data_IF_545435634930
#
_entry.id   IF_545435634930
#
_cell.length_a   1.000
_cell.length_b   1.000
_cell.length_c   1.000
_cell.angle_alpha   90.00
_cell.angle_beta   90.00
_cell.angle_gamma   90.00
#
_symmetry.space_group_name_H-M   'P 1'
#
loop_
_entity.id
_entity.type
_entity.pdbx_description
1 polymer ?
#
# COMPACT_ATOMS: atom_id res chain seq x y z
N UNK A 1 0.73 11.41 14.24
CA UNK A 1 0.47 10.36 12.98
C UNK A 1 0.36 11.20 11.84
N UNK A 2 -0.30 12.44 11.43
CA UNK A 2 -0.78 13.10 10.17
C UNK A 2 0.08 14.21 9.54
N UNK A 3 1.11 14.27 10.89
CA UNK A 3 1.93 15.59 10.65
C UNK A 3 2.62 15.65 8.95
N UNK A 4 3.39 14.63 8.52
CA UNK A 4 3.29 14.42 7.33
C UNK A 4 3.10 14.76 5.95
N UNK A 5 1.64 14.22 6.12
CA UNK A 5 0.31 14.52 5.33
C UNK A 5 -0.06 16.14 4.98
N UNK A 6 -0.26 16.59 6.92
CA UNK A 6 -0.23 17.89 6.33
C UNK A 6 0.41 19.13 6.42
N UNK A 7 1.70 18.63 6.94
CA UNK A 7 3.04 19.69 7.28
C UNK A 7 4.15 19.42 6.00
N UNK A 8 4.11 18.19 5.63
CA UNK A 8 5.37 18.07 5.06
C UNK A 8 6.23 16.98 5.71
N UNK A 9 7.30 16.60 5.32
CA UNK A 9 8.30 15.79 6.19
C UNK A 9 9.09 17.15 6.93
N UNK A 10 9.47 16.12 8.38
CA UNK A 10 10.42 17.06 9.28
C UNK A 10 11.25 16.27 9.81
N UNK A 11 12.84 16.38 9.96
CA UNK A 11 13.82 16.08 10.46
C UNK A 11 13.42 15.32 11.92
N UNK A 12 13.00 16.05 12.47
CA UNK A 12 12.58 15.66 13.85
C UNK A 12 12.19 14.62 14.44
N UNK A 13 11.31 13.91 13.49
CA UNK A 13 10.53 12.96 13.34
C UNK A 13 11.56 11.32 12.95
N UNK A 14 12.11 10.80 14.44
CA UNK A 14 12.93 10.02 14.37
C UNK A 14 12.46 8.82 14.43
N UNK A 15 12.65 7.32 13.53
CA UNK A 15 11.85 6.24 13.24
C UNK A 15 12.35 5.54 14.12
N UNK A 16 11.60 4.96 15.37
CA UNK A 16 12.66 3.71 16.09
C UNK A 16 12.46 2.20 15.41
N UNK A 17 13.71 1.60 15.08
CA UNK A 17 13.69 0.52 14.35
C UNK A 17 14.01 -0.93 15.83
N UNK A 18 12.39 -2.32 15.92
CA UNK A 18 12.71 -2.82 16.69
C UNK A 18 13.53 -4.36 16.35
N UNK A 19 13.07 -4.51 14.63
CA UNK A 19 13.32 -6.17 14.21
C UNK A 19 14.58 -6.47 13.40
N UNK A 20 15.01 -7.32 13.15
CA UNK A 20 16.39 -7.57 12.51
C UNK A 20 15.54 -9.02 11.21
N UNK A 21 15.69 -8.34 10.26
CA UNK A 21 15.29 -9.28 9.25
C UNK A 21 16.84 -9.47 7.93
N UNK A 22 17.07 -10.71 8.01
CA UNK A 22 18.28 -11.41 7.17
C UNK A 22 18.50 -11.35 5.73
N UNK A 23 16.62 -10.89 4.77
CA UNK A 23 17.10 -10.06 3.79
C UNK A 23 17.18 -8.51 3.56
N UNK A 24 17.51 -7.65 4.70
CA UNK A 24 18.31 -6.53 4.63
C UNK A 24 19.52 -6.59 5.20
N UNK A 25 20.26 -5.92 4.38
CA UNK A 25 21.70 -5.27 4.54
C UNK A 25 21.81 -3.98 5.07
N UNK A 26 22.04 -3.98 6.25
CA UNK A 26 22.67 -2.80 6.71
C UNK A 26 23.88 -2.00 5.79
N UNK A 27 24.05 -0.65 5.74
CA UNK A 27 24.92 0.12 4.80
C UNK A 27 24.79 1.49 5.89
N UNK A 28 26.02 1.99 5.78
CA UNK A 28 26.89 2.67 6.98
C UNK A 28 26.88 4.18 5.99
N UNK A 29 26.97 5.42 6.34
CA UNK A 29 27.17 6.71 6.01
C UNK A 29 28.85 6.56 5.36
N UNK A 30 29.16 6.56 4.45
CA UNK A 30 30.54 6.94 3.59
C UNK A 30 30.71 5.63 2.61
N UNK A 31 29.82 5.02 3.20
CA UNK A 31 29.88 3.28 2.68
C UNK A 31 30.17 3.41 0.86
N UNK A 32 31.28 2.53 0.15
CA UNK A 32 30.90 2.74 -1.29
C UNK A 32 30.40 1.21 -1.67
N UNK A 33 29.70 0.93 -2.24
CA UNK A 33 29.21 -1.07 -2.67
C UNK A 33 29.10 -1.15 -3.62
N UNK A 34 29.64 -2.41 -4.16
CA UNK A 34 29.33 -3.03 -5.52
C UNK A 34 28.32 -3.79 -5.47
N UNK A 35 27.12 -3.47 -5.93
CA UNK A 35 26.23 -4.00 -6.12
C UNK A 35 26.05 -5.41 -6.27
N UNK A 36 26.68 -5.73 -7.29
CA UNK A 36 27.35 -7.24 -7.96
C UNK A 36 28.10 -8.17 -6.80
N UNK A 37 28.78 -7.58 -5.76
CA UNK A 37 29.47 -8.30 -4.63
C UNK A 37 28.41 -8.64 -3.91
N UNK A 38 27.10 -8.08 -3.75
CA UNK A 38 25.99 -8.61 -2.31
C UNK A 38 25.31 -9.30 -2.48
N UNK A 39 25.33 -10.39 -1.65
CA UNK A 39 24.95 -11.70 -1.57
C UNK A 39 23.46 -12.01 -2.35
N UNK A 40 23.08 -12.89 -2.98
CA UNK A 40 21.75 -12.40 -3.90
C UNK A 40 20.28 -13.33 -2.74
N UNK A 41 20.65 -13.64 -1.70
CA UNK A 41 19.99 -13.56 -0.90
C UNK A 41 19.24 -12.24 -0.22
N UNK A 42 19.81 -11.21 -0.19
CA UNK A 42 19.71 -9.67 0.14
C UNK A 42 18.16 -8.95 -0.59
N UNK A 43 17.61 -8.09 -0.47
CA UNK A 43 16.01 -7.94 -1.28
C UNK A 43 15.94 -6.43 -0.84
N UNK A 44 16.59 -5.89 0.45
CA UNK A 44 16.63 -4.86 0.78
C UNK A 44 17.48 -3.79 1.17
N UNK A 45 18.17 -2.25 1.21
CA UNK A 45 19.03 -2.16 1.29
C UNK A 45 18.31 -0.92 2.50
N UNK A 46 19.62 -1.34 3.96
CA UNK A 46 19.20 0.09 4.69
C UNK A 46 20.16 0.88 5.14
N UNK A 47 20.07 2.01 5.31
CA UNK A 47 20.23 3.18 5.21
C UNK A 47 19.71 4.26 6.41
N UNK A 48 20.77 4.88 7.13
CA UNK A 48 20.14 6.13 7.81
C UNK A 48 18.53 5.52 8.76
N UNK A 49 18.65 4.66 9.17
CA UNK A 49 17.54 3.97 10.01
C UNK A 49 16.25 2.90 9.10
N UNK A 50 16.06 3.68 7.71
CA UNK A 50 15.26 3.26 6.62
C UNK A 50 15.94 1.92 5.92
N UNK A 51 14.92 1.82 5.56
CA UNK A 51 14.45 0.71 4.17
C UNK A 51 14.74 1.82 2.87
N UNK A 52 15.50 1.42 1.79
CA UNK A 52 15.69 2.31 0.72
C UNK A 52 15.07 1.87 -0.59
N UNK A 53 13.67 2.73 -1.02
CA UNK A 53 12.98 2.02 -1.61
C UNK A 53 12.55 3.15 -2.75
N UNK A 54 14.15 3.62 -3.79
CA UNK A 54 14.24 4.66 -4.50
C UNK A 54 13.12 6.08 -4.25
N UNK A 55 12.80 6.76 -5.28
CA UNK A 55 12.15 7.31 -5.51
C UNK A 55 11.89 7.84 -7.22
N UNK A 56 11.00 9.33 -7.19
CA UNK A 56 10.42 9.94 -8.09
C UNK A 56 11.76 11.11 -8.69
N UNK A 57 11.70 11.16 -10.12
CA UNK A 57 12.24 12.44 -10.49
C UNK A 57 12.08 13.73 -10.32
N UNK A 58 13.30 14.43 -10.06
CA UNK A 58 12.93 15.72 -9.61
C UNK A 58 14.30 16.62 -10.12
N UNK A 59 14.83 16.21 -10.99
CA UNK A 59 16.26 17.14 -11.78
C UNK A 59 16.31 16.23 -12.77
N UNK A 60 17.53 16.50 -13.49
CA UNK A 60 18.33 15.76 -14.33
C UNK A 60 19.34 14.76 -13.95
N UNK A 61 18.56 13.60 -13.68
CA UNK A 61 18.97 12.20 -12.57
C UNK A 61 19.12 12.17 -11.11
N UNK A 62 18.85 12.93 -10.56
CA UNK A 62 18.26 13.36 -9.61
C UNK A 62 16.56 13.02 -9.35
N UNK A 63 16.55 12.35 -8.11
CA UNK A 63 15.25 11.85 -8.35
C UNK A 63 15.32 11.80 -6.01
N UNK A 64 14.15 11.71 -5.76
CA UNK A 64 13.75 12.09 -4.43
C UNK A 64 13.05 10.96 -4.09
N UNK A 65 13.22 10.38 -3.03
CA UNK A 65 11.82 9.02 -2.29
C UNK A 65 10.11 9.55 -2.04
N UNK A 66 9.83 9.37 -1.76
CA UNK A 66 8.24 9.48 -1.49
C UNK A 66 7.72 9.87 -0.43
N UNK A 67 8.45 9.77 0.57
CA UNK A 67 8.57 10.17 1.94
C UNK A 67 9.85 11.45 2.20
N UNK A 68 10.22 12.20 0.90
CA UNK A 68 11.59 12.80 0.81
C UNK A 68 12.00 12.82 2.11
N UNK A 69 12.60 11.67 2.19
CA UNK A 69 14.10 11.70 3.35
C UNK A 69 14.96 11.28 2.65
N UNK A 70 14.88 10.60 1.35
CA UNK A 70 16.51 10.63 0.92
C UNK A 70 15.95 11.48 -0.95
N UNK A 71 17.36 11.55 -1.03
CA UNK A 71 17.88 11.96 -2.50
C UNK A 71 18.75 11.04 -3.27
N UNK A 72 18.71 10.82 -4.19
CA UNK A 72 19.35 9.88 -4.94
C UNK A 72 19.84 10.62 -6.36
N UNK A 73 20.99 10.15 -6.88
CA UNK A 73 21.69 11.03 -7.35
C UNK A 73 22.38 9.95 -9.05
N UNK A 74 21.96 9.62 -10.03
CA UNK A 74 22.27 8.77 -10.72
C UNK A 74 23.42 9.29 -11.35
N UNK A 75 24.61 8.82 -11.77
CA UNK A 75 26.01 9.55 -12.44
C UNK A 75 26.79 8.36 -13.03
N UNK A 76 25.73 8.06 -14.22
CA UNK A 76 26.29 6.98 -15.16
C UNK A 76 25.65 5.43 -14.39
N UNK A 77 26.47 4.47 -14.01
CA UNK A 77 26.19 2.98 -13.12
C UNK A 77 26.08 3.90 -11.35
N UNK A 78 26.80 4.72 -11.39
CA UNK A 78 26.95 4.95 -9.70
C UNK A 78 26.25 5.94 -9.48
N UNK A 79 24.87 5.29 -8.18
CA UNK A 79 24.01 5.83 -7.44
C UNK A 79 24.24 6.24 -6.35
N UNK A 80 24.37 7.86 -6.13
CA UNK A 80 24.79 8.38 -4.93
C UNK A 80 23.14 8.44 -3.98
N UNK A 81 23.06 8.11 -2.90
CA UNK A 81 22.43 8.33 -2.27
C UNK A 81 22.65 9.05 -0.57
N UNK A 82 21.51 10.13 -0.44
CA UNK A 82 21.37 11.14 0.54
C UNK A 82 20.58 11.12 1.38
N UNK A 83 20.86 10.95 2.61
CA UNK A 83 19.73 11.44 3.62
C UNK A 83 19.80 13.08 3.92
N UNK A 84 18.46 13.02 3.45
CA UNK A 84 18.13 14.79 4.14
C UNK A 84 18.68 15.46 5.50
N UNK A 85 17.32 14.49 5.90
CA UNK A 85 18.01 14.77 7.60
C UNK A 85 19.36 14.37 8.05
N UNK A 86 19.71 13.20 8.20
CA UNK A 86 20.82 12.75 8.68
C UNK A 86 21.84 13.64 8.59
N UNK A 87 22.14 13.76 7.00
CA UNK A 87 23.34 14.60 5.93
C UNK A 87 24.24 12.72 5.77
N UNK A 88 24.05 12.21 5.91
CA UNK A 88 24.69 10.98 5.57
C UNK A 88 24.52 10.54 4.06
N UNK A 89 25.70 10.05 3.27
CA UNK A 89 25.23 9.86 2.25
C UNK A 89 26.08 8.11 2.13
N UNK A 90 25.80 7.78 1.04
CA UNK A 90 26.60 6.32 0.71
C UNK A 90 26.48 6.13 -1.14
N UNK A 91 27.24 5.71 -1.93
CA UNK A 91 27.64 5.40 -3.04
C UNK A 91 26.76 3.80 -3.55
N UNK A 92 26.31 3.22 -4.31
CA UNK A 92 26.09 1.95 -4.61
C UNK A 92 26.41 2.44 -6.29
N UNK A 93 27.71 1.39 -6.61
CA UNK A 93 28.41 0.84 -7.65
C UNK A 93 27.49 0.09 -8.37
N UNK A 94 27.54 0.49 -9.81
CA UNK A 94 26.97 -0.64 -10.58
C UNK A 94 25.96 -0.91 -11.06
N UNK A 95 24.67 0.57 -10.51
CA UNK A 95 23.31 0.14 -9.95
C UNK A 95 22.90 0.23 -11.67
N UNK A 96 21.95 -1.04 -11.97
CA UNK A 96 21.15 -0.90 -13.08
C UNK A 96 20.02 -0.51 -13.01
N UNK A 97 19.39 0.72 -13.40
CA UNK A 97 18.22 1.51 -13.49
C UNK A 97 16.63 0.13 -13.59
N UNK A 98 16.96 -0.23 -14.55
CA UNK A 98 15.99 -1.27 -15.26
C UNK A 98 16.07 -2.48 -14.77
N UNK A 99 17.19 -3.08 -13.75
CA UNK A 99 16.70 -4.06 -13.53
C UNK A 99 16.82 -4.19 -11.76
N UNK A 100 16.28 -2.79 -11.40
CA UNK A 100 15.98 -2.34 -9.91
C UNK A 100 16.32 -3.14 -8.77
N UNK A 101 17.74 -3.42 -8.65
CA UNK A 101 18.28 -3.82 -7.83
C UNK A 101 18.20 -3.69 -6.22
N UNK A 102 17.72 -4.84 -5.15
CA UNK A 102 17.18 -4.25 -3.99
C UNK A 102 15.57 -3.79 -3.87
N UNK A 103 14.91 -3.61 -5.31
CA UNK A 103 13.61 -3.42 -4.93
C UNK A 103 13.96 -1.30 -5.18
N UNK A 104 15.14 -1.01 -5.02
CA UNK A 104 15.51 0.19 -5.50
C UNK A 104 14.80 0.60 -6.35
N UNK A 105 13.65 1.68 -6.37
CA UNK A 105 12.66 2.13 -7.86
C UNK A 105 13.29 3.23 -8.55
N UNK A 106 13.99 3.71 -8.80
CA UNK A 106 13.84 4.97 -9.81
C UNK A 106 13.42 5.54 -10.81
N UNK A 107 12.33 6.06 -10.62
CA UNK A 107 10.56 6.36 -11.63
C UNK A 107 10.62 8.41 -12.44
N UNK A 108 10.29 8.12 -13.45
CA UNK A 108 10.26 9.12 -13.99
C UNK A 108 9.22 10.24 -13.68
N UNK A 109 7.96 9.42 -12.96
CA UNK A 109 7.00 10.66 -12.68
C UNK A 109 6.21 9.53 -11.34
N UNK A 110 5.40 10.46 -10.89
CA UNK A 110 4.13 9.61 -9.74
C UNK A 110 3.33 9.16 -10.67
N UNK A 111 3.34 8.27 -9.52
CA UNK A 111 2.04 7.08 -9.75
C UNK A 111 1.03 8.01 -8.73
N UNK A 112 0.95 6.50 -8.07
CA UNK A 112 0.24 6.51 -6.23
C UNK A 112 0.34 6.05 -5.52
N UNK A 113 0.19 7.00 -4.22
CA UNK A 113 -0.17 6.00 -2.90
C UNK A 113 -1.24 5.40 -2.16
N UNK A 114 -1.51 3.94 -2.56
CA UNK A 114 -2.80 3.80 -1.93
C UNK A 114 -3.02 2.71 -0.91
N UNK A 115 -3.78 3.31 -0.07
CA UNK A 115 -3.79 2.32 1.12
C UNK A 115 -5.59 1.76 0.98
N UNK A 116 -5.60 0.70 1.37
CA UNK A 116 -6.63 -0.67 1.30
C UNK A 116 -6.92 -0.84 2.87
N UNK A 117 -8.12 -0.45 3.09
CA UNK A 117 -8.57 0.01 4.46
C UNK A 117 -9.64 -1.18 4.81
N UNK A 118 -9.73 -2.60 5.57
CA UNK A 118 -10.22 -3.66 5.08
C UNK A 118 -10.98 -4.32 6.53
N UNK A 119 -12.14 -3.91 6.77
CA UNK A 119 -12.85 -4.37 7.94
C UNK A 119 -12.47 -6.19 7.57
N UNK A 120 -12.49 -6.90 8.95
CA UNK A 120 -12.01 -7.93 9.38
C UNK A 120 -12.82 -8.82 9.95
N UNK A 121 -14.26 -8.15 10.38
CA UNK A 121 -14.90 -8.83 11.22
C UNK A 121 -15.83 -10.15 10.49
N UNK A 122 -15.96 -10.71 11.39
CA UNK A 122 -16.52 -12.38 10.61
C UNK A 122 -17.70 -12.45 9.48
N UNK A 123 -18.67 -11.15 9.95
CA UNK A 123 -19.62 -10.31 8.80
C UNK A 123 -19.05 -10.00 7.52
N UNK A 124 -17.39 -10.02 7.56
CA UNK A 124 -16.35 -9.46 6.47
C UNK A 124 -16.20 -10.77 5.70
N UNK A 125 -16.33 -11.92 5.98
CA UNK A 125 -15.06 -13.15 5.79
C UNK A 125 -15.12 -13.60 4.53
N UNK A 126 -16.71 -13.22 3.72
CA UNK A 126 -16.38 -13.96 2.07
C UNK A 126 -15.65 -12.79 1.19
N UNK A 127 -15.69 -11.43 2.04
CA UNK A 127 -14.87 -10.17 0.97
C UNK A 127 -13.00 -10.12 1.55
N UNK A 128 -13.15 -10.79 2.79
CA UNK A 128 -12.12 -11.00 2.94
C UNK A 128 -11.35 -11.66 2.16
N UNK A 129 -11.38 -13.06 2.05
CA UNK A 129 -11.78 -14.21 0.87
C UNK A 129 -11.55 -13.51 -0.65
N UNK A 130 -12.39 -13.35 -0.92
CA UNK A 130 -12.42 -12.50 -2.51
C UNK A 130 -11.29 -11.30 -2.40
N UNK A 131 -11.32 -10.92 -1.23
CA UNK A 131 -9.52 -9.64 -1.77
C UNK A 131 -8.43 -10.75 -1.63
N UNK A 132 -8.20 -11.52 -0.93
CA UNK A 132 -7.20 -12.30 -1.00
C UNK A 132 -6.85 -13.24 -2.58
N UNK A 133 -7.99 -12.69 -2.98
CA UNK A 133 -7.97 -13.97 -4.22
C UNK A 133 -7.52 -12.85 -5.31
N UNK A 134 -7.73 -11.49 -5.62
CA UNK A 134 -7.13 -10.70 -6.12
C UNK A 134 -6.20 -10.03 -5.93
N UNK A 135 -5.67 -9.85 -4.64
CA UNK A 135 -4.40 -8.98 -4.16
C UNK A 135 -3.65 -8.64 -4.88
N UNK A 136 -3.29 -10.12 -5.65
CA UNK A 136 -1.72 -10.19 -7.04
C UNK A 136 -2.39 -9.13 -8.04
N UNK A 137 -3.72 -9.27 -8.52
CA UNK A 137 -3.43 -8.79 -9.19
C UNK A 137 -3.75 -6.89 -9.10
N UNK A 138 -4.48 -6.78 -7.45
CA UNK A 138 -4.46 -5.30 -7.44
C UNK A 138 -3.11 -4.90 -7.27
N UNK A 139 -2.09 -5.86 -6.98
CA UNK A 139 -0.84 -5.67 -6.36
C UNK A 139 0.21 -4.87 -8.10
N UNK A 140 -0.42 -6.05 -8.86
CA UNK A 140 0.66 -5.93 -9.99
C UNK A 140 -0.28 -4.70 -10.87
N UNK A 141 -1.83 -4.03 -10.86
CA UNK A 141 -2.66 -2.95 -11.29
C UNK A 141 -1.31 -1.66 -10.48
N UNK A 142 -1.34 -1.60 -9.49
CA UNK A 142 -0.82 -0.31 -8.78
C UNK A 142 0.63 -0.15 -9.07
N UNK A 143 2.00 -1.33 -8.89
CA UNK A 143 3.23 -1.26 -8.22
C UNK A 143 3.64 -1.46 -10.06
N UNK A 144 3.10 -2.29 -10.78
CA UNK A 144 4.12 -2.84 -11.66
C UNK A 144 3.73 -2.86 -13.07
N UNK A 145 2.17 -2.38 -13.57
CA UNK A 145 1.46 -2.08 -14.94
C UNK A 145 1.91 -0.66 -15.35
N UNK A 146 2.24 0.60 -14.57
CA UNK A 146 2.74 1.62 -14.58
C UNK A 146 4.28 1.61 -14.73
N UNK A 147 5.28 0.94 -15.41
CA UNK A 147 7.05 0.78 -15.14
C UNK A 147 7.73 2.19 -15.27
N UNK A 148 7.14 3.32 -16.08
CA UNK A 148 7.51 4.50 -15.32
C UNK A 148 6.86 5.67 -14.35
N UNK A 149 6.41 5.00 -13.78
CA UNK A 149 5.34 5.45 -12.80
C UNK A 149 6.05 5.07 -10.84
N UNK A 150 6.20 5.37 -10.28
CA UNK A 150 6.32 5.18 -9.02
C UNK A 150 5.24 5.18 -8.04
N UNK A 151 4.81 4.32 -7.42
CA UNK A 151 3.70 3.72 -6.40
C UNK A 151 4.07 3.02 -5.46
N UNK A 152 3.33 3.31 -4.39
CA UNK A 152 3.44 2.66 -3.42
C UNK A 152 1.56 1.76 -2.76
N UNK A 153 2.05 0.86 -2.10
CA UNK A 153 0.40 0.36 -1.24
C UNK A 153 0.64 -0.25 0.31
N UNK A 154 -0.38 0.58 0.75
CA UNK A 154 -0.43 0.35 2.33
C UNK A 154 -1.46 -1.10 2.46
N UNK A 155 -1.24 -1.66 3.36
CA UNK A 155 -2.75 -2.51 3.72
C UNK A 155 -2.92 -2.23 4.99
N UNK A 156 -4.67 -1.35 5.58
CA UNK A 156 -4.71 -1.30 6.95
C UNK A 156 -5.90 -2.33 7.07
N UNK A 157 -6.00 -3.38 8.34
CA UNK A 157 -6.68 -4.61 8.26
C UNK A 157 -7.61 -3.69 10.16
N UNK A 158 -8.51 -3.83 9.92
CA UNK A 158 -9.35 -2.93 11.63
C UNK A 158 -10.35 -3.99 11.66
N UNK A 159 -10.74 -4.58 13.31
CA UNK A 159 -11.93 -4.45 13.71
C UNK A 159 -12.35 -3.59 14.81
N UNK A 160 -13.44 -4.07 15.96
CA UNK A 160 -13.24 -3.85 17.03
C UNK A 160 -12.45 -3.70 18.05
N UNK A 161 -11.44 -4.51 17.65
CA UNK A 161 -10.38 -5.42 19.14
C UNK A 161 -9.08 -4.10 18.27
N UNK A 162 -8.72 -4.43 17.25
CA UNK A 162 -7.29 -3.77 16.87
C UNK A 162 -7.70 -3.11 15.69
N UNK A 163 -6.86 -2.50 15.52
CA UNK A 163 -6.44 -2.00 13.82
C UNK A 163 -4.76 -2.19 13.43
N UNK A 164 -4.67 -3.08 12.83
CA UNK A 164 -3.34 -3.60 12.19
C UNK A 164 -2.87 -3.04 10.69
N UNK A 165 -1.59 -2.50 11.30
CA UNK A 165 -0.96 -1.97 9.87
C UNK A 165 0.19 -3.04 9.19
N UNK A 166 0.01 -3.12 7.44
CA UNK A 166 1.16 -3.59 7.28
C UNK A 166 2.30 -3.25 6.95
N UNK A 167 2.39 -1.77 6.75
CA UNK A 167 3.26 -0.93 6.28
C UNK A 167 3.18 -0.54 5.06
N UNK A 168 4.06 0.57 4.19
CA UNK A 168 4.80 0.69 3.00
C UNK A 168 4.99 -0.45 2.28
N UNK A 169 4.37 -0.78 0.52
CA UNK A 169 5.00 -2.27 0.20
C UNK A 169 5.03 -1.36 -1.18
N UNK A 170 6.31 -1.61 -1.83
CA UNK A 170 6.34 -1.24 -3.26
C UNK A 170 6.63 -2.59 -4.50
N UNK A 171 6.27 -3.73 -3.78
CA UNK A 171 6.58 -4.69 -4.56
C UNK A 171 5.59 -5.66 -4.42
N UNK A 172 4.58 -6.36 -5.56
CA UNK A 172 3.41 -6.88 -5.22
C UNK A 172 3.45 -8.43 -4.76
N UNK A 173 5.06 -9.26 -4.53
CA UNK A 173 4.73 -10.37 -3.85
C UNK A 173 4.28 -9.84 -2.05
N UNK A 174 4.68 -8.87 -1.98
CA UNK A 174 4.84 -8.81 -0.36
C UNK A 174 3.41 -8.36 0.04
N UNK A 175 2.88 -7.40 -0.85
CA UNK A 175 1.78 -6.89 -0.26
C UNK A 175 1.00 -8.04 -0.46
N UNK A 176 1.07 -9.28 -1.91
CA UNK A 176 0.09 -10.75 -1.04
C UNK A 176 0.35 -11.54 -0.31
N UNK A 177 1.45 -11.41 0.11
CA UNK A 177 2.04 -11.80 1.67
C UNK A 177 1.29 -11.50 2.91
N UNK A 178 0.81 -10.27 2.95
CA UNK A 178 0.67 -8.92 3.82
C UNK A 178 -1.40 -9.70 3.83
N UNK A 179 -1.82 -9.67 2.44
CA UNK A 179 -3.20 -9.91 2.29
C UNK A 179 -3.58 -11.48 3.10
N UNK A 180 -2.37 -11.80 2.55
CA UNK A 180 -2.80 -13.62 2.79
C UNK A 180 -2.58 -13.65 5.07
N UNK A 181 -2.00 -12.70 5.32
CA UNK A 181 -1.82 -12.78 7.11
C UNK A 181 -3.03 -12.04 7.53
N UNK A 182 -3.82 -11.80 6.42
CA UNK A 182 -5.69 -11.11 6.77
C UNK A 182 -6.01 -12.56 7.68
N UNK A 183 -6.55 -11.99 9.21
CA UNK A 183 -7.56 -12.96 9.87
C UNK A 183 -8.88 -12.24 10.13
N UNK A 184 -9.77 -13.08 9.95
CA UNK A 184 -11.14 -12.91 10.06
C UNK A 184 -10.88 -13.45 11.46
N UNK A 185 -12.15 -12.33 12.09
CA UNK A 185 -12.17 -12.39 13.81
C UNK A 185 -13.60 -12.07 14.09
N UNK A 186 -14.21 -12.61 14.81
CA UNK A 186 -15.19 -12.50 15.60
C UNK A 186 -15.26 -11.28 16.29
N UNK A 187 -16.36 -10.37 15.51
CA UNK A 187 -16.22 -8.86 16.06
C UNK A 187 -17.59 -8.49 15.43
N UNK A 188 -17.88 -7.75 16.47
CA UNK A 188 -19.76 -6.62 16.46
C UNK A 188 -18.96 -5.18 15.75
N UNK A 189 -18.30 -4.95 16.44
CA UNK A 189 -18.16 -3.04 16.52
C UNK A 189 -16.73 -2.86 15.18
N UNK A 190 -16.62 -2.18 14.83
CA UNK A 190 -15.63 -1.02 13.81
C UNK A 190 -14.75 0.09 14.01
N UNK A 191 -13.98 0.04 13.86
CA UNK A 191 -12.78 1.45 14.56
C UNK A 191 -12.58 1.70 13.14
N UNK A 192 -13.84 1.91 12.79
CA UNK A 192 -13.13 2.75 10.87
C UNK A 192 -12.17 4.41 10.85
N UNK A 193 -12.61 5.49 12.09
CA UNK A 193 -12.08 6.51 11.64
C UNK A 193 -10.97 6.56 12.19
N UNK A 194 -10.05 5.57 13.32
CA UNK A 194 -8.79 5.29 13.19
C UNK A 194 -7.99 4.20 12.51
N UNK A 195 -8.55 3.44 11.92
CA UNK A 195 -8.05 2.81 10.37
C UNK A 195 -7.38 3.82 9.57
N UNK A 196 -9.05 4.96 8.94
CA UNK A 196 -8.58 5.94 7.97
C UNK A 196 -7.27 6.74 8.83
N UNK A 197 -7.09 6.65 9.53
CA UNK A 197 -5.71 7.78 10.58
C UNK A 197 -4.95 7.26 10.18
N UNK A 198 -4.86 5.56 10.63
CA UNK A 198 -3.92 4.58 10.21
C UNK A 198 -3.13 4.82 8.58
N UNK A 199 -4.16 4.74 8.13
CA UNK A 199 -4.08 4.33 6.40
C UNK A 199 -3.09 5.91 5.97
N UNK A 200 -3.90 7.14 6.35
CA UNK A 200 -3.62 8.19 5.98
C UNK A 200 -2.34 8.69 6.73
N UNK A 201 -1.58 8.10 7.38
CA UNK A 201 -0.49 8.50 8.29
C UNK A 201 0.97 7.90 7.61
N UNK A 202 0.58 7.29 6.21
CA UNK A 202 1.41 6.85 5.63
C UNK A 202 1.72 7.66 3.97
N UNK A 203 0.64 8.21 4.10
CA UNK A 203 0.93 9.63 2.93
C UNK A 203 1.53 10.64 3.20
N UNK A 204 2.18 11.01 2.29
CA UNK A 204 3.38 12.25 2.16
C UNK A 204 2.95 13.28 1.28
N UNK A 205 2.90 14.27 1.85
CA UNK A 205 2.47 15.65 1.05
C UNK A 205 3.43 16.24 0.23
N UNK A 206 3.25 16.52 -0.49
CA UNK A 206 3.85 17.31 -1.97
C UNK A 206 5.15 16.30 -2.74
N UNK A 207 4.58 14.96 -2.87
CA UNK A 207 5.66 14.12 -3.47
C UNK A 207 5.19 13.77 -4.56
N UNK A 208 4.25 13.95 -5.19
CA UNK A 208 3.51 14.06 -6.53
C UNK A 208 2.69 12.58 -6.91
N UNK A 209 1.96 11.98 -5.71
CA UNK A 209 1.58 11.14 -6.04
C UNK A 209 0.24 11.05 -5.58
N UNK A 210 -0.49 10.63 -6.41
CA UNK A 210 -2.16 10.67 -6.15
C UNK A 210 -2.70 9.97 -5.07
N UNK A 211 -3.30 10.22 -3.73
CA UNK A 211 -3.73 9.48 -2.36
C UNK A 211 -4.86 9.29 -2.59
N UNK A 212 -5.11 8.02 -2.47
CA UNK A 212 -6.35 7.26 -2.68
C UNK A 212 -6.73 5.83 -1.54
N UNK A 213 -7.87 5.96 -0.46
CA UNK A 213 -7.75 5.11 0.04
C UNK A 213 -8.99 4.34 -0.28
N UNK A 214 -9.34 2.64 -0.57
CA UNK A 214 -10.17 2.20 -0.41
C UNK A 214 -10.65 1.76 0.50
N UNK A 215 -11.82 2.48 1.33
CA UNK A 215 -12.36 1.44 2.51
C UNK A 215 -13.40 0.58 2.11
N UNK A 216 -13.51 -0.20 2.53
CA UNK A 216 -13.85 -2.34 2.43
C UNK A 216 -14.70 -2.50 3.92
N UNK A 217 -16.09 -2.25 3.42
CA UNK A 217 -16.61 -2.33 5.26
C UNK A 217 -17.93 -2.63 5.02
N UNK A 218 -18.71 -2.72 5.76
CA UNK A 218 -20.29 -3.78 5.81
C UNK A 218 -21.18 -3.15 7.12
N UNK A 219 -20.27 -1.96 7.47
CA UNK A 219 -20.90 -1.06 8.75
C UNK A 219 -20.25 0.43 9.10
N UNK A 220 -21.11 1.04 9.62
CA UNK A 220 -21.09 2.48 10.23
C UNK A 220 -19.97 2.33 10.46
N UNK A 221 -19.30 3.68 11.21
CA UNK A 221 -18.53 3.81 12.24
C UNK A 221 -19.14 3.81 13.79
N UNK A 222 -18.79 2.73 14.80
CA UNK A 222 -19.69 3.01 15.93
C UNK A 222 -20.31 4.40 16.90
N UNK A 223 -19.15 5.17 16.74
CA UNK A 223 -19.25 6.51 17.48
C UNK A 223 -19.57 7.12 16.36
N UNK A 224 -21.15 7.63 15.99
CA UNK A 224 -21.49 8.72 15.53
C UNK A 224 -21.20 9.87 15.94
N UNK A 225 -20.96 10.47 17.35
CA UNK A 225 -20.21 11.97 17.66
C UNK A 225 -18.89 11.73 17.21
N UNK A 226 -18.49 10.93 17.01
CA UNK A 226 -17.05 10.89 16.05
C UNK A 226 -17.15 10.98 14.55
N UNK A 227 -18.39 10.96 14.12
CA UNK A 227 -18.58 10.59 12.36
C UNK A 227 -18.47 12.54 12.49
N UNK A 228 -19.41 12.74 13.02
CA UNK A 228 -19.39 14.38 12.76
C UNK A 228 -18.26 15.10 12.84
N UNK A 229 -17.56 14.84 13.82
CA UNK A 229 -16.23 15.00 13.82
C UNK A 229 -14.85 14.68 12.97
N UNK A 230 -15.24 13.59 12.47
CA UNK A 230 -14.60 12.87 11.59
C UNK A 230 -14.64 13.21 10.08
N UNK A 231 -15.97 13.56 9.59
CA UNK A 231 -16.29 14.31 8.60
C UNK A 231 -16.11 16.02 8.78
N UNK A 232 -16.22 16.38 9.58
CA UNK A 232 -15.32 18.66 9.97
C UNK A 232 -13.88 18.29 9.63
N UNK A 233 -13.56 17.08 10.24
CA UNK A 233 -11.98 17.08 10.13
C UNK A 233 -11.47 16.55 8.88
N UNK A 234 -11.90 15.62 7.96
CA UNK A 234 -12.02 15.52 6.50
C UNK A 234 -12.30 16.22 5.49
N UNK A 235 -13.48 17.08 5.53
CA UNK A 235 -13.48 18.74 5.17
C UNK A 235 -12.63 19.68 5.25
N UNK A 236 -11.96 19.34 6.32
CA UNK A 236 -10.61 20.43 6.72
C UNK A 236 -9.15 20.00 6.34
N UNK A 237 -9.28 18.31 5.99
CA UNK A 237 -7.98 17.81 6.20
C UNK A 237 -6.89 18.52 4.40
N UNK A 238 -8.15 17.91 3.45
CA UNK A 238 -7.62 18.34 2.41
C UNK A 238 -7.29 20.12 2.73
N UNK A 239 -8.03 20.72 3.21
CA UNK A 239 -7.75 22.33 2.73
C UNK A 239 -6.83 22.79 3.90
N UNK A 240 -6.06 21.62 4.91
CA UNK A 240 -5.15 21.89 5.99
C UNK A 240 -3.85 21.21 5.25
N UNK A 241 -4.30 20.20 4.49
CA UNK A 241 -3.25 19.77 3.85
C UNK A 241 -2.39 21.11 2.63
N UNK A 242 -3.30 21.71 1.73
CA UNK A 242 -2.90 22.36 0.67
C UNK A 242 -2.97 24.12 1.11
N UNK A 243 -3.11 23.85 2.49
CA UNK A 243 -3.14 25.49 2.79
C UNK A 243 -1.87 26.26 2.95
N UNK A 244 -0.88 25.32 2.55
CA UNK A 244 0.63 25.26 2.54
C UNK A 244 1.43 25.38 1.33
N UNK A 245 0.66 24.82 0.24
CA UNK A 245 1.22 24.14 -0.94
C UNK A 245 0.84 25.00 -2.32
N UNK A 246 0.64 26.44 -1.78
CA UNK A 246 -0.87 26.98 -2.76
C UNK A 246 -1.65 27.00 -3.09
N UNK A 247 -2.72 25.95 -2.71
CA UNK A 247 -4.14 24.99 -2.76
C UNK A 247 -4.07 24.13 -4.23
N UNK A 248 -2.88 23.63 -4.00
CA UNK A 248 -3.08 22.26 -4.95
C UNK A 248 -3.53 21.51 -4.89
N UNK A 249 -4.71 20.85 -5.67
CA UNK A 249 -5.07 19.35 -5.11
C UNK A 249 -4.39 18.26 -5.77
N UNK A 250 -3.28 18.37 -6.35
CA UNK A 250 -2.35 17.44 -6.31
C UNK A 250 -2.45 16.20 -4.89
N UNK A 251 -2.45 16.62 -3.49
CA UNK A 251 -2.16 16.57 -2.20
C UNK A 251 -3.26 16.04 -1.92
N UNK A 252 -4.42 15.71 -2.30
CA UNK A 252 -5.68 15.79 -1.29
C UNK A 252 -5.88 14.13 -1.72
N UNK A 253 -6.52 13.76 -0.64
CA UNK A 253 -6.80 11.92 -0.02
C UNK A 253 -8.57 12.02 -0.67
N UNK A 254 -8.37 11.36 -1.37
CA UNK A 254 -9.42 11.02 -2.09
C UNK A 254 -10.10 9.13 -1.34
N UNK A 255 -11.37 9.21 -0.60
CA UNK A 255 -11.54 7.78 0.24
C UNK A 255 -12.33 7.75 -0.66
N UNK A 256 -12.06 6.43 -1.64
CA UNK A 256 -13.96 5.36 -1.97
C UNK A 256 -14.19 4.62 -1.39
N UNK A 257 -15.15 4.42 -0.92
CA UNK A 257 -16.03 3.58 0.15
C UNK A 257 -16.67 2.33 -0.84
N UNK A 258 -16.80 1.34 -0.05
CA UNK A 258 -17.14 0.30 -0.83
C UNK A 258 -18.12 -0.88 0.29
N UNK A 259 -18.97 0.09 0.50
CA UNK A 259 -20.18 -0.70 1.39
C UNK A 259 -20.89 -1.26 1.19
N UNK A 260 -20.13 -2.99 1.73
CA UNK A 260 -20.57 -4.28 1.30
C UNK A 260 -22.33 -4.49 1.86
N UNK A 261 -23.19 -4.45 1.13
CA UNK A 261 -24.57 -4.61 1.28
C UNK A 261 -25.44 -4.00 2.08
N UNK A 262 -24.66 -2.92 2.35
CA UNK A 262 -25.77 -1.73 3.17
C UNK A 262 -25.64 -0.33 2.32
N UNK A 263 -26.51 0.22 2.65
CA UNK A 263 -26.18 1.91 2.57
C UNK A 263 -25.55 2.52 3.85
N UNK A 264 -24.47 3.06 4.09
CA UNK A 264 -23.96 3.63 4.76
C UNK A 264 -23.56 5.80 5.01
N UNK A 265 -24.69 5.57 5.05
CA UNK A 265 -25.41 7.53 4.44
C UNK A 265 -23.88 8.45 5.73
N UNK A 266 -23.36 7.80 6.86
CA UNK A 266 -22.39 8.86 7.15
C UNK A 266 -20.84 8.42 6.42
N UNK A 267 -20.48 7.37 6.08
CA UNK A 267 -19.35 7.08 5.22
C UNK A 267 -19.40 7.50 4.01
N UNK A 268 -20.93 7.51 3.46
CA UNK A 268 -20.94 8.28 2.17
C UNK A 268 -21.02 9.84 2.27
N UNK A 269 -20.98 10.07 2.95
CA UNK A 269 -20.74 11.98 3.38
C UNK A 269 -19.38 12.02 3.66
N UNK A 270 -18.58 11.42 4.07
CA UNK A 270 -17.40 11.40 4.24
C UNK A 270 -16.77 10.96 2.55
N UNK A 271 -17.18 9.97 1.92
CA UNK A 271 -16.30 9.39 0.51
C UNK A 271 -16.90 10.69 -0.38
N UNK A 272 -18.45 11.52 -0.17
CA UNK A 272 -18.43 12.37 -0.94
C UNK A 272 -17.42 14.26 -1.01
N UNK A 273 -17.57 14.27 0.96
CA UNK A 273 -15.96 15.41 1.41
C UNK A 273 -14.76 15.35 1.11
N UNK A 274 -14.26 13.88 0.60
CA UNK A 274 -13.12 14.24 -0.61
C UNK A 274 -13.64 13.82 -2.14
N UNK A 275 -13.99 14.19 -2.60
CA UNK A 275 -14.44 13.71 -3.82
C UNK A 275 -14.32 12.51 -4.13
N UNK A 276 -14.35 11.50 -3.51
CA UNK A 276 -14.42 9.97 -3.54
C UNK A 276 -15.82 9.20 -4.26
N UNK A 277 -15.81 7.77 -4.48
CA UNK A 277 -17.07 7.39 -4.97
C UNK A 277 -17.48 6.33 -3.79
N UNK A 278 -18.64 6.54 -3.99
CA UNK A 278 -19.39 5.17 -2.73
C UNK A 278 -19.66 4.11 -3.98
N UNK A 279 -19.77 3.17 -3.39
CA UNK A 279 -19.71 2.12 -3.99
C UNK A 279 -20.45 0.81 -3.23
N UNK A 280 -21.86 0.28 -3.58
CA UNK A 280 -22.23 -0.47 -3.24
C UNK A 280 -22.23 -1.91 -3.75
N UNK A 281 -21.41 -2.92 -4.36
CA UNK A 281 -21.13 -3.98 -4.72
C UNK A 281 -22.18 -5.10 -3.90
N UNK A 282 -23.18 -5.39 -4.74
CA UNK A 282 -24.31 -6.57 -4.32
C UNK A 282 -23.59 -8.39 -3.78
N UNK A 283 -22.58 -8.39 -4.03
CA UNK A 283 -21.44 -9.70 -4.41
C UNK A 283 -20.33 -9.60 -4.08
N UNK A 284 -19.52 -11.05 -3.65
CA UNK A 284 -18.18 -10.81 -3.36
C UNK A 284 -17.33 -10.76 -5.29
N UNK A 285 -18.09 -11.32 -6.38
CA UNK A 285 -17.83 -10.96 -7.61
C UNK A 285 -17.67 -9.48 -7.98
N UNK A 286 -19.09 -8.94 -8.02
CA UNK A 286 -19.15 -7.56 -8.72
C UNK A 286 -17.68 -6.43 -7.23
N UNK A 287 -17.87 -6.99 -5.80
CA UNK A 287 -16.25 -6.67 -4.89
C UNK A 287 -15.13 -6.56 -5.85
N UNK A 288 -14.81 -7.64 -6.11
CA UNK A 288 -14.06 -8.29 -7.08
C UNK A 288 -14.05 -7.77 -8.03
N UNK A 289 -14.63 -7.34 -9.17
CA UNK A 289 -14.76 -6.76 -10.50
C UNK A 289 -14.38 -5.04 -10.15
N UNK A 290 -14.78 -4.60 -8.73
CA UNK A 290 -14.74 -3.09 -8.87
C UNK A 290 -13.59 -2.70 -8.39
N UNK A 291 -13.01 -3.50 -7.18
CA UNK A 291 -11.75 -2.94 -7.09
C UNK A 291 -10.68 -3.68 -7.86
N UNK A 292 -10.65 -4.36 -8.72
CA UNK A 292 -9.64 -4.61 -9.63
C UNK A 292 -9.43 -3.35 -10.91
N UNK A 293 -11.11 -3.17 -10.98
CA UNK A 293 -11.35 -1.99 -12.09
C UNK A 293 -10.49 -0.28 -11.51
N UNK A 294 -10.84 -0.16 -10.31
CA UNK A 294 -10.82 0.71 -9.92
C UNK A 294 -9.01 0.84 -9.10
N UNK A 295 -8.50 -0.29 -9.03
CA UNK A 295 -6.66 -0.20 -8.44
C UNK A 295 -5.97 -0.27 -10.49
N UNK A 296 -6.73 -0.42 -11.44
CA UNK A 296 -6.66 -0.01 -12.58
C UNK A 296 -6.72 0.63 -13.24
N UNK A 297 -6.61 2.01 -12.60
CA UNK A 297 -7.27 3.50 -13.04
C UNK A 297 -8.62 3.48 -13.50
N UNK A 298 -9.37 2.40 -13.06
CA UNK A 298 -11.33 2.59 -13.76
C UNK A 298 -11.07 2.12 -15.39
N UNK A 299 -9.97 0.90 -16.00
CA UNK A 299 -10.51 0.61 -16.59
C UNK A 299 -10.54 -0.99 -16.34
N UNK A 300 -11.32 -1.38 -17.15
CA UNK A 300 -12.25 -3.04 -17.13
C UNK A 300 -11.19 -3.51 -17.44
N UNK A 301 -11.46 -4.76 -16.45
CA UNK A 301 -10.43 -5.99 -15.89
C UNK A 301 -10.84 -7.26 -16.81
N UNK A 302 -9.83 -7.95 -17.20
CA UNK A 302 -10.23 -9.66 -18.03
C UNK A 302 -11.02 -10.42 -16.94
N UNK A 303 -12.22 -11.50 -16.92
CA UNK A 303 -12.74 -11.80 -16.50
C UNK A 303 -11.78 -12.93 -15.58
N UNK A 304 -11.10 -13.65 -16.32
CA UNK A 304 -9.96 -14.46 -15.56
C UNK A 304 -9.49 -14.06 -14.60
N UNK A 305 -9.12 -12.67 -14.48
CA UNK A 305 -8.82 -11.63 -13.01
C UNK A 305 -9.77 -12.03 -12.02
N UNK A 306 -10.98 -12.19 -12.59
CA UNK A 306 -12.16 -12.20 -11.25
C UNK A 306 -12.68 -13.23 -10.60
N UNK A 307 -12.29 -14.75 -11.55
CA UNK A 307 -12.84 -16.22 -11.22
C UNK A 307 -11.36 -16.75 -10.91
N UNK A 308 -10.61 -16.35 -10.06
CA UNK A 308 -9.00 -16.77 -9.41
C UNK A 308 -9.53 -18.94 -9.27
N UNK A 309 -9.74 -19.55 -10.21
CA UNK A 309 -9.82 -20.70 -9.67
C UNK A 309 -8.56 -21.47 -8.79
N UNK A 310 -8.49 -21.01 -7.45
CA UNK A 310 -7.61 -21.95 -6.78
C UNK A 310 -7.92 -22.96 -7.08
N UNK A 311 -6.76 -24.00 -7.56
CA UNK A 311 -6.84 -25.15 -7.45
C UNK A 311 -6.90 -26.03 -5.99
N UNK A 312 -8.42 -26.12 -5.53
CA UNK A 312 -8.11 -27.40 -4.60
C UNK A 312 -6.93 -28.07 -4.76
N UNK A 313 -6.15 -28.45 -3.89
CA UNK A 313 -5.64 -29.94 -3.63
C UNK A 313 -6.69 -31.44 -4.07
N UNK A 314 -6.03 -31.26 -5.21
CA UNK A 314 -6.95 -32.78 -5.69
C UNK A 314 -7.01 -33.66 -4.75
N UNK A 315 -7.49 -34.00 -3.47
CA UNK A 315 -7.89 -35.27 -3.02
C UNK A 315 -7.57 -36.44 -4.61
N UNK A 316 -6.79 -37.16 -4.43
CA UNK A 316 -6.44 -38.45 -5.77
C UNK A 316 -8.09 -39.00 -4.83
N UNK A 317 -9.22 -38.79 -6.26
CA UNK A 317 -10.25 -39.90 -5.49
C UNK A 317 -10.17 -41.23 -5.89
N UNK A 318 -10.08 -42.28 -5.38
CA UNK A 318 -9.41 -44.14 -5.07
C UNK A 318 -10.03 -44.20 -6.55
N UNK A 319 -9.11 -44.77 -7.58
CA UNK A 319 -9.39 -45.03 -8.64
C UNK A 319 -9.37 -46.56 -8.84
N UNK A 320 -10.20 -47.65 -8.47
CA UNK A 320 -10.52 -48.74 -8.85
C UNK A 320 -10.03 -49.74 -10.06
N UNK A 321 -9.42 -49.22 -11.03
CA UNK A 321 -8.88 -49.61 -11.78
C UNK A 321 -7.40 -49.36 -12.17
N UNK A 322 -7.11 -48.69 -11.12
CA UNK A 322 -5.48 -48.52 -10.74
C UNK A 322 -4.84 -49.72 -9.46
N UNK A 323 -4.05 -50.35 -10.21
CA UNK A 323 -3.17 -51.41 -9.66
C UNK A 323 -2.70 -50.77 -8.05
N UNK A 324 -2.03 -49.95 -8.58
CA UNK A 324 -0.95 -49.43 -7.57
C UNK A 324 -1.59 -48.57 -6.61
N UNK A 325 -2.80 -48.25 -6.44
CA UNK A 325 -3.59 -47.52 -5.40
C UNK A 325 -4.58 -48.39 -4.06
N UNK A 326 -4.45 -49.12 -4.03
CA UNK A 326 -6.09 -49.83 -2.88
C UNK A 326 -6.18 -48.93 -1.83
N UNK A 327 -7.35 -49.10 -1.54
CA UNK A 327 -8.15 -48.71 -0.46
C UNK A 327 -7.42 -48.81 0.86
N UNK A 328 -6.79 -47.94 1.74
CA UNK A 328 -6.72 -47.68 2.69
C UNK A 328 -7.64 -48.34 3.83
N UNK A 329 -7.53 -49.36 4.76
CA UNK A 329 -8.56 -49.65 5.72
C UNK A 329 -8.52 -48.93 6.66
#
# INVERSE_FOLDING_TARGET
MLSRLIYGVKCDEMAMISHFDPSVLWVYDKDKINIQKIPAKIRYLRFAGRILSGGIASGNSTYTSADKTFIYTLSGTDLEVKSICDKQQLVLKNYDKEKEPYNLKLRQKGGKEIAIVINVANSMKEYVFAFKEIAPFVAKHILEDGKDSYSKITLVSFSDYDVKDYDDVFISSEFVEDAKKLKVVNSQTKLVNYALIQAMSHFTKDNGLKKEIFLITDGNPNDMRNVEKMLHLTKNLNRNIVKNSGGSKENWVTIHTLALNKNLDALKEITLATEGNFYEPSSAYEFKKLLLRLSNNGKDVEPRKINVIIPSKAHKMYDPDNPNNPPKR
#
